data_IF_605726666147
#
_entry.id   IF_605726666147
#
_cell.length_a   1.000
_cell.length_b   1.000
_cell.length_c   1.000
_cell.angle_alpha   90.00
_cell.angle_beta   90.00
_cell.angle_gamma   90.00
#
_symmetry.space_group_name_H-M   'P 1'
#
loop_
_entity.id
_entity.type
_entity.pdbx_description
1 polymer ?
#
# COMPACT_ATOMS: atom_id res chain seq x y z
N UNK A 1 -12.76 11.65 8.93
CA UNK A 1 -11.75 11.87 8.62
C UNK A 1 -11.79 13.30 8.02
N UNK A 2 -10.96 14.03 8.40
CA UNK A 2 -10.84 15.38 7.40
C UNK A 2 -10.04 15.40 6.42
N UNK A 3 -11.02 15.96 5.24
CA UNK A 3 -10.10 15.33 3.34
C UNK A 3 -8.94 16.40 3.94
N UNK A 4 -8.00 16.25 3.25
CA UNK A 4 -6.33 16.63 3.30
C UNK A 4 -7.18 18.13 2.00
N UNK A 5 -6.71 19.33 2.41
CA UNK A 5 -6.94 20.50 2.16
C UNK A 5 -6.72 20.85 0.98
N UNK A 6 -5.20 20.21 0.34
CA UNK A 6 -4.95 20.25 -1.01
C UNK A 6 -5.33 19.00 -1.95
N UNK A 7 -6.27 18.26 -1.63
CA UNK A 7 -7.11 16.81 -2.46
C UNK A 7 -8.13 17.44 -3.01
N UNK A 8 -8.10 18.36 -4.44
CA UNK A 8 -8.72 18.77 -5.08
C UNK A 8 -9.91 17.89 -5.55
N UNK A 9 -10.72 18.07 -6.76
CA UNK A 9 -12.07 17.82 -7.30
C UNK A 9 -11.39 16.88 -8.25
N UNK A 10 -10.03 17.69 -8.95
CA UNK A 10 -9.56 16.70 -10.25
C UNK A 10 -8.46 15.51 -9.96
N UNK A 11 -8.10 15.91 -8.98
CA UNK A 11 -7.00 14.84 -7.57
C UNK A 11 -8.10 13.72 -7.89
N UNK A 12 -9.87 13.56 -7.08
CA UNK A 12 -10.56 12.43 -7.34
C UNK A 12 -11.13 11.60 -8.32
N UNK A 13 -11.11 12.73 -9.29
CA UNK A 13 -11.51 12.07 -10.43
C UNK A 13 -10.49 11.44 -11.24
N UNK A 14 -9.59 11.93 -10.77
CA UNK A 14 -8.05 11.24 -11.51
C UNK A 14 -7.90 9.85 -10.37
N UNK A 15 -7.84 9.94 -9.52
CA UNK A 15 -7.96 8.73 -8.59
C UNK A 15 -9.40 8.03 -8.94
N UNK A 16 -10.18 8.07 -9.46
CA UNK A 16 -11.32 7.27 -9.56
C UNK A 16 -10.89 6.57 -11.23
N UNK A 17 -10.56 7.18 -12.25
CA UNK A 17 -10.36 7.65 -13.77
C UNK A 17 -8.69 5.82 -13.28
N UNK A 18 -7.84 6.17 -11.94
CA UNK A 18 -7.17 5.19 -12.05
C UNK A 18 -7.41 3.94 -11.77
N UNK A 19 -8.61 3.75 -11.08
CA UNK A 19 -9.21 2.73 -10.25
C UNK A 19 -9.62 1.82 -11.91
N UNK A 20 -10.14 2.96 -12.61
CA UNK A 20 -11.78 2.64 -13.81
C UNK A 20 -10.36 1.20 -14.98
N UNK A 21 -8.94 2.37 -14.94
CA UNK A 21 -8.03 2.04 -16.40
C UNK A 21 -7.51 0.86 -15.53
N UNK A 22 -7.06 0.55 -13.75
CA UNK A 22 -6.99 -0.45 -13.34
C UNK A 22 -7.88 -1.89 -13.57
N UNK A 23 -9.03 -1.66 -13.15
CA UNK A 23 -9.99 -2.53 -13.40
C UNK A 23 -9.94 -2.94 -15.08
N UNK A 24 -9.57 -2.00 -16.23
CA UNK A 24 -9.78 -2.32 -17.29
C UNK A 24 -8.29 -3.45 -17.88
N UNK A 25 -7.45 -2.83 -17.42
CA UNK A 25 -6.42 -3.66 -17.76
C UNK A 25 -6.61 -5.31 -16.98
N UNK A 26 -7.20 -5.45 -15.71
CA UNK A 26 -7.16 -6.76 -14.88
C UNK A 26 -8.18 -7.39 -15.75
N UNK A 27 -8.93 -7.32 -16.92
CA UNK A 27 -9.82 -7.57 -17.67
C UNK A 27 -9.63 -8.19 -18.63
N UNK A 28 -8.57 -6.58 -19.43
CA UNK A 28 -8.36 -7.21 -20.77
C UNK A 28 -7.19 -7.94 -20.99
N UNK A 29 -5.91 -7.59 -20.00
CA UNK A 29 -4.47 -8.09 -19.83
C UNK A 29 -4.01 -7.40 -20.95
N UNK A 30 -4.05 -6.69 -21.24
CA UNK A 30 -3.43 -6.08 -23.27
C UNK A 30 -2.33 -5.15 -21.92
N UNK A 31 -1.62 -4.99 -22.61
CA UNK A 31 -0.07 -3.96 -22.96
C UNK A 31 -0.56 -2.74 -23.32
N UNK A 32 -1.72 -2.43 -24.29
CA UNK A 32 -2.46 -1.04 -24.54
C UNK A 32 -2.53 -0.89 -23.30
N UNK A 33 -3.85 -1.55 -22.51
CA UNK A 33 -4.31 -0.69 -21.53
C UNK A 33 -3.39 -0.64 -20.36
N UNK A 34 -2.21 -1.45 -20.06
CA UNK A 34 -1.19 -1.17 -19.08
C UNK A 34 -0.42 -0.15 -19.10
N UNK A 35 0.07 0.52 -20.76
CA UNK A 35 0.44 1.98 -20.99
C UNK A 35 -0.66 2.67 -20.83
N UNK A 36 -1.74 2.69 -20.92
CA UNK A 36 -2.59 3.68 -20.61
C UNK A 36 -3.05 4.00 -18.70
N UNK A 37 -2.87 3.03 -18.19
CA UNK A 37 -2.54 3.14 -16.51
C UNK A 37 -1.64 3.72 -16.73
N UNK A 38 -0.26 2.91 -16.54
CA UNK A 38 1.36 3.08 -16.17
C UNK A 38 1.13 5.11 -16.29
N UNK A 39 0.76 5.36 -17.75
CA UNK A 39 0.83 7.15 -18.48
C UNK A 39 -0.49 7.56 -17.72
N UNK A 40 -1.57 6.93 -17.29
CA UNK A 40 -2.45 8.09 -16.57
C UNK A 40 -2.04 8.02 -14.67
N UNK A 41 -1.30 6.90 -14.68
CA UNK A 41 -0.51 6.89 -12.96
C UNK A 41 0.78 8.02 -12.72
N UNK A 42 1.33 8.18 -13.90
CA UNK A 42 2.47 8.98 -13.83
C UNK A 42 2.08 10.41 -14.10
N UNK A 43 0.89 11.05 -14.49
CA UNK A 43 0.34 12.36 -14.92
C UNK A 43 -0.30 12.28 -13.19
N UNK A 44 -0.97 11.32 -12.56
CA UNK A 44 -1.58 11.77 -11.47
C UNK A 44 -0.62 11.81 -10.21
N UNK A 45 0.50 11.17 -10.03
CA UNK A 45 1.30 11.63 -9.55
C UNK A 45 2.20 13.13 -9.36
N UNK A 46 2.34 13.60 -10.71
CA UNK A 46 3.00 14.81 -11.22
C UNK A 46 1.44 16.00 -10.13
N UNK A 47 0.61 15.64 -10.31
CA UNK A 47 -0.31 16.31 -10.19
C UNK A 47 -0.76 16.66 -8.95
N UNK A 48 -0.47 15.76 -8.22
CA UNK A 48 -0.46 15.45 -6.68
C UNK A 48 0.68 16.57 -5.80
N UNK A 49 1.61 16.27 -6.61
CA UNK A 49 3.19 17.15 -6.00
C UNK A 49 2.54 18.69 -6.68
N UNK A 50 2.41 18.59 -8.00
CA UNK A 50 1.59 20.21 -8.04
C UNK A 50 0.86 20.92 -7.35
N UNK A 51 -0.49 20.29 -7.10
CA UNK A 51 -1.06 20.96 -5.80
C UNK A 51 -1.16 21.10 -4.52
N UNK A 52 -0.15 19.56 -3.99
CA UNK A 52 0.66 19.91 -2.88
C UNK A 52 1.67 21.23 -2.68
N UNK A 53 2.05 21.40 -3.48
CA UNK A 53 3.32 22.63 -3.75
C UNK A 53 2.81 23.87 -3.65
N UNK A 54 1.43 23.72 -4.99
CA UNK A 54 0.65 25.14 -4.87
C UNK A 54 -0.11 25.69 -3.73
N UNK A 55 -0.28 24.41 -3.11
CA UNK A 55 -1.20 24.50 -1.20
C UNK A 55 -0.27 25.35 -0.22
N UNK A 56 0.92 24.56 -0.05
CA UNK A 56 2.11 24.81 0.83
C UNK A 56 2.58 26.38 0.44
N UNK A 57 3.19 26.32 -0.80
CA UNK A 57 3.17 27.86 -1.10
C UNK A 57 2.71 28.64 -0.95
N UNK A 58 1.04 28.76 -0.98
CA UNK A 58 0.22 29.77 -0.68
C UNK A 58 0.07 30.24 1.00
N UNK A 59 0.02 28.55 1.73
CA UNK A 59 0.22 28.64 2.74
C UNK A 59 1.41 29.36 3.41
N UNK A 60 2.69 29.62 2.77
CA UNK A 60 3.97 29.90 3.59
C UNK A 60 3.58 31.71 2.79
N UNK A 61 3.09 32.03 1.46
CA UNK A 61 2.78 33.57 1.09
C UNK A 61 2.09 34.29 2.01
N UNK A 62 0.63 33.20 2.70
CA UNK A 62 -0.10 33.76 3.74
C UNK A 62 0.11 34.19 5.07
N UNK A 63 1.52 33.53 5.29
CA UNK A 63 1.48 33.36 6.58
C UNK A 63 2.44 34.45 7.53
N UNK A 64 2.11 35.83 6.15
CA UNK A 64 2.49 37.23 6.79
C UNK A 64 3.84 37.25 7.77
N UNK A 65 5.18 36.87 7.67
CA UNK A 65 6.08 37.10 8.79
C UNK A 65 6.04 36.60 9.80
N UNK A 66 5.03 35.28 10.17
CA UNK A 66 4.99 35.02 11.12
C UNK A 66 5.45 33.20 11.77
N UNK A 67 6.64 33.51 12.30
CA UNK A 67 7.70 32.38 12.10
C UNK A 67 7.61 30.64 12.78
N UNK A 68 6.12 31.12 14.08
CA UNK A 68 5.74 29.67 14.47
C UNK A 68 4.80 29.36 13.57
N UNK A 69 4.36 30.20 12.48
CA UNK A 69 3.65 29.24 11.24
C UNK A 69 4.63 28.87 10.47
N UNK A 70 5.39 29.21 9.89
CA UNK A 70 6.61 28.56 8.66
C UNK A 70 7.26 27.66 9.35
N UNK A 71 7.92 27.75 10.74
CA UNK A 71 8.50 26.37 11.19
C UNK A 71 7.24 25.32 11.40
N UNK A 72 6.34 25.13 11.93
CA UNK A 72 4.88 24.29 11.77
C UNK A 72 4.46 24.02 10.51
N UNK A 73 4.61 24.60 9.35
CA UNK A 73 4.58 24.11 7.78
C UNK A 73 6.06 23.59 7.66
N UNK A 74 6.86 23.78 7.79
CA UNK A 74 7.97 23.19 7.49
C UNK A 74 8.76 21.79 7.91
N UNK A 75 8.49 21.97 9.41
CA UNK A 75 8.20 20.68 10.23
C UNK A 75 6.96 19.88 9.37
N UNK A 76 6.22 19.61 9.40
CA UNK A 76 5.05 19.12 8.57
C UNK A 76 5.53 18.29 6.95
N UNK A 77 5.98 19.24 6.74
CA UNK A 77 7.21 19.05 5.47
C UNK A 77 7.75 18.26 5.59
N UNK A 78 8.64 18.17 6.58
CA UNK A 78 10.56 17.59 6.55
C UNK A 78 10.11 16.13 7.88
N UNK A 79 8.63 16.30 8.75
CA UNK A 79 8.34 15.14 9.46
C UNK A 79 8.00 14.02 8.70
N UNK A 80 8.35 13.66 7.17
CA UNK A 80 8.15 12.86 6.41
C UNK A 80 8.52 11.02 7.07
N UNK A 81 10.13 11.60 7.74
CA UNK A 81 10.76 10.44 8.37
C UNK A 81 10.41 9.59 9.70
N UNK A 82 10.63 8.24 9.36
CA UNK A 82 10.15 7.09 10.33
C UNK A 82 8.12 7.43 10.73
N UNK A 83 7.49 6.77 9.53
CA UNK A 83 6.25 6.36 9.76
C UNK A 83 7.04 4.82 9.89
N UNK A 84 7.13 4.95 11.14
CA UNK A 84 7.19 2.99 11.25
C UNK A 84 6.25 2.23 10.50
N UNK A 85 6.76 1.23 9.67
CA UNK A 85 5.50 0.65 8.64
C UNK A 85 5.22 -0.05 10.40
N UNK A 86 3.63 -0.04 10.47
CA UNK A 86 3.09 -0.34 11.35
C UNK A 86 3.00 -2.44 11.22
N UNK A 87 3.25 -2.90 10.05
CA UNK A 87 3.50 -3.85 9.69
C UNK A 87 4.94 -4.69 9.59
N UNK A 88 5.85 -3.70 10.35
CA UNK A 88 7.77 -4.03 9.88
C UNK A 88 7.62 -5.50 11.15
N UNK A 89 8.46 -6.58 10.68
CA UNK A 89 8.24 -7.41 11.43
C UNK A 89 7.25 -8.67 10.95
N UNK A 90 6.01 -8.48 10.68
CA UNK A 90 4.80 -9.22 10.96
C UNK A 90 4.42 -9.92 9.65
N UNK A 91 5.00 -9.59 8.81
CA UNK A 91 5.54 -10.13 7.67
C UNK A 91 6.32 -11.75 7.91
N UNK A 92 6.87 -11.40 8.48
CA UNK A 92 8.25 -12.10 8.97
C UNK A 92 7.42 -13.71 10.03
N UNK A 93 6.98 -13.07 11.01
CA UNK A 93 6.24 -13.53 12.06
C UNK A 93 5.30 -14.30 11.52
N UNK A 94 4.20 -14.06 10.36
CA UNK A 94 2.96 -14.56 9.91
C UNK A 94 3.60 -15.53 9.04
N UNK A 95 5.09 -15.43 8.19
CA UNK A 95 5.35 -16.44 7.25
C UNK A 95 6.13 -17.96 8.51
N UNK A 96 6.49 -17.61 9.77
CA UNK A 96 6.99 -17.94 10.62
C UNK A 96 6.21 -19.11 11.03
N UNK A 97 4.70 -18.43 11.77
CA UNK A 97 3.90 -19.30 11.94
C UNK A 97 2.95 -20.07 11.05
N UNK A 98 3.03 -19.74 9.82
CA UNK A 98 2.61 -20.81 9.07
C UNK A 98 3.80 -22.19 8.82
N UNK A 99 4.99 -21.60 8.59
CA UNK A 99 6.17 -23.14 8.46
C UNK A 99 5.93 -23.67 10.24
N UNK A 100 5.59 -23.05 10.69
CA UNK A 100 5.79 -23.62 12.41
C UNK A 100 4.59 -24.90 12.23
N UNK A 101 3.18 -24.48 12.03
CA UNK A 101 2.19 -25.05 11.58
C UNK A 101 1.76 -25.83 10.47
N UNK A 102 2.68 -26.16 9.21
CA UNK A 102 2.09 -26.77 8.27
C UNK A 102 3.71 -27.87 8.90
N UNK A 103 4.58 -27.57 9.70
CA UNK A 103 5.89 -28.86 10.03
C UNK A 103 4.69 -29.88 11.15
N UNK A 104 3.87 -29.31 12.03
CA UNK A 104 3.42 -29.36 13.62
C UNK A 104 2.37 -30.59 12.61
N UNK A 105 1.22 -30.59 11.64
CA UNK A 105 0.54 -31.09 10.88
C UNK A 105 1.33 -32.07 9.69
N UNK A 106 2.48 -32.04 9.25
CA UNK A 106 3.01 -32.70 8.76
C UNK A 106 3.70 -34.01 9.85
N UNK A 107 3.71 -33.75 10.82
CA UNK A 107 4.63 -34.34 11.85
C UNK A 107 3.60 -35.16 12.73
N UNK A 108 1.97 -34.79 12.95
CA UNK A 108 1.40 -35.55 13.76
C UNK A 108 0.65 -35.95 12.66
N UNK A 109 0.51 -36.27 11.00
CA UNK A 109 0.16 -37.27 10.38
C UNK A 109 1.26 -38.58 10.12
N UNK A 110 2.64 -38.41 10.64
CA UNK A 110 3.45 -39.70 10.50
C UNK A 110 3.34 -40.23 12.14
N UNK A 111 2.37 -40.46 12.85
CA UNK A 111 1.78 -41.24 14.14
C UNK A 111 0.96 -41.86 13.65
N UNK A 112 0.72 -41.77 12.21
CA UNK A 112 -0.81 -43.12 12.04
C UNK A 112 0.06 -43.96 11.47
N UNK A 113 1.39 -44.35 10.42
CA UNK A 113 1.72 -45.31 9.57
C UNK A 113 2.63 -45.75 10.79
N UNK A 114 2.52 -46.60 12.26
CA UNK A 114 2.82 -47.19 12.75
C UNK A 114 1.99 -48.68 13.42
N UNK A 115 1.66 -49.36 12.95
CA UNK A 115 -0.03 -50.41 13.64
C UNK A 115 0.34 -51.81 12.98
N UNK A 116 0.30 -53.14 12.94
CA UNK A 116 1.24 -53.78 12.60
C UNK A 116 0.48 -54.72 11.15
N UNK A 117 1.28 -54.97 10.44
CA UNK A 117 0.81 -56.28 9.19
C UNK A 117 0.25 -57.47 10.31
N UNK A 118 -0.34 -58.00 10.25
CA UNK A 118 -0.95 -59.55 10.94
C UNK A 118 -1.95 -59.94 9.80
N UNK A 119 -0.94 -61.36 8.83
CA UNK A 119 -1.11 -62.18 8.45
C UNK A 119 -2.16 -63.03 8.54
N UNK A 120 -3.19 -63.34 8.05
CA UNK A 120 -3.79 -65.01 7.77
C UNK A 120 -4.71 -65.02 6.12
N UNK A 121 -4.06 -66.47 5.71
CA UNK A 121 -4.21 -66.89 4.39
C UNK A 121 -5.49 -67.49 4.59
N UNK A 122 -6.45 -67.75 3.71
CA UNK A 122 -6.99 -68.79 2.92
C UNK A 122 -7.40 -68.20 2.05
#
# INVERSE_FOLDING_TARGET
SRSAPWFTRELREMKCRKRRLESKWRASQSDSDRTQLKTHVRAYLVAIKAEKRSHFTALIVSSENCPATLFRVTRSLLRQEAREDPLEGRAEDFGKFLYDKIAQIREGFNFDVDGPAEVTRT
#
